data_IF_021229515438
#
_entry.id   IF_021229515438
#
_cell.length_a   1.000
_cell.length_b   1.000
_cell.length_c   1.000
_cell.angle_alpha   90.00
_cell.angle_beta   90.00
_cell.angle_gamma   90.00
#
_symmetry.space_group_name_H-M   'P 1'
#
loop_
_entity.id
_entity.type
_entity.pdbx_description
1 polymer ?
#
# COMPACT_ATOMS: atom_id res chain seq x y z
N UNK A 1 7.82 -28.80 45.41
CA UNK A 1 6.82 -28.36 44.94
C UNK A 1 6.61 -26.89 44.24
N UNK A 2 7.81 -25.62 44.26
CA UNK A 2 8.08 -24.51 43.67
C UNK A 2 8.69 -25.16 42.44
N UNK A 3 9.45 -26.32 42.72
CA UNK A 3 10.13 -25.96 41.91
C UNK A 3 9.69 -27.14 40.28
N UNK A 4 8.52 -27.70 40.53
CA UNK A 4 7.60 -28.67 39.56
C UNK A 4 6.65 -26.76 39.02
N UNK A 5 6.42 -25.88 39.56
CA UNK A 5 5.52 -24.84 39.30
C UNK A 5 6.44 -23.77 38.25
N UNK A 6 7.76 -23.69 39.11
CA UNK A 6 8.83 -22.96 38.36
C UNK A 6 8.92 -23.06 36.75
N UNK A 7 9.12 -24.65 36.45
CA UNK A 7 9.53 -25.63 34.82
C UNK A 7 8.20 -25.61 34.27
N UNK A 8 7.13 -25.53 34.61
CA UNK A 8 5.43 -25.20 34.05
C UNK A 8 5.58 -23.93 33.36
N UNK A 9 5.93 -22.84 34.32
CA UNK A 9 6.09 -21.71 33.47
C UNK A 9 7.03 -21.28 32.69
N UNK A 10 7.89 -21.84 32.83
CA UNK A 10 9.47 -21.99 31.23
C UNK A 10 8.67 -22.53 30.41
N UNK A 11 8.12 -23.73 30.12
CA UNK A 11 7.67 -24.17 28.77
C UNK A 11 6.43 -23.07 28.45
N UNK A 12 5.68 -22.61 29.42
CA UNK A 12 4.66 -21.74 28.84
C UNK A 12 5.14 -20.54 27.88
N UNK A 13 6.70 -19.95 28.41
CA UNK A 13 7.17 -18.67 27.39
C UNK A 13 7.53 -19.07 26.43
N UNK A 14 8.35 -20.76 26.11
CA UNK A 14 9.14 -21.51 25.11
C UNK A 14 7.87 -21.37 24.01
N UNK A 15 6.76 -21.71 24.45
CA UNK A 15 5.63 -21.92 23.42
C UNK A 15 5.45 -20.53 22.70
N UNK A 16 5.28 -19.59 23.41
CA UNK A 16 4.84 -18.26 22.90
C UNK A 16 5.43 -17.70 21.95
N UNK A 17 7.15 -17.97 22.70
CA UNK A 17 8.04 -17.56 21.51
C UNK A 17 8.32 -18.16 20.08
N UNK A 18 7.62 -19.24 19.99
CA UNK A 18 8.09 -20.39 19.12
C UNK A 18 6.63 -19.83 17.76
N UNK A 19 5.33 -19.43 18.68
CA UNK A 19 4.56 -19.17 17.80
C UNK A 19 4.64 -17.74 16.87
N UNK A 20 5.03 -16.85 18.19
CA UNK A 20 5.61 -15.86 17.28
C UNK A 20 6.29 -15.61 15.95
N UNK A 21 7.85 -16.87 16.20
CA UNK A 21 8.81 -16.83 15.07
C UNK A 21 8.24 -17.08 13.43
N UNK A 22 6.90 -18.11 13.76
CA UNK A 22 6.15 -18.55 12.67
C UNK A 22 5.16 -17.83 11.78
N UNK A 23 5.38 -16.37 12.20
CA UNK A 23 4.06 -15.69 11.49
C UNK A 23 5.26 -14.60 10.48
N UNK A 24 6.57 -15.19 10.75
CA UNK A 24 7.31 -14.10 9.76
C UNK A 24 7.63 -14.98 8.11
N UNK A 25 7.14 -14.09 7.48
CA UNK A 25 6.78 -15.29 5.70
C UNK A 25 8.39 -14.06 5.03
N UNK A 26 9.35 -14.57 4.33
CA UNK A 26 10.02 -13.90 3.27
C UNK A 26 9.65 -13.54 2.43
N UNK A 27 9.88 -12.42 1.97
CA UNK A 27 9.31 -11.18 0.65
C UNK A 27 9.43 -11.88 -0.23
N UNK A 28 8.60 -11.73 -1.08
CA UNK A 28 8.58 -12.73 -2.58
C UNK A 28 7.82 -11.22 -3.34
N UNK A 29 8.45 -11.68 -4.78
CA UNK A 29 7.96 -10.81 -5.87
C UNK A 29 6.38 -11.35 -6.33
N UNK A 30 5.40 -10.14 -5.74
CA UNK A 30 3.87 -10.34 -6.12
C UNK A 30 3.95 -9.70 -7.65
N UNK A 31 3.36 -10.34 -8.72
CA UNK A 31 2.76 -10.21 -9.87
C UNK A 31 1.43 -9.05 -10.09
N UNK A 32 1.77 -8.11 -10.47
CA UNK A 32 0.88 -6.81 -10.48
C UNK A 32 0.34 -6.66 -12.08
N UNK A 33 -0.93 -6.46 -12.35
CA UNK A 33 -1.09 -6.01 -13.72
C UNK A 33 -1.18 -4.24 -13.77
N UNK A 34 -0.89 -3.30 -14.39
CA UNK A 34 -1.21 -2.04 -14.72
C UNK A 34 -1.88 -1.73 -15.76
N UNK A 35 -2.46 -1.04 -15.50
CA UNK A 35 -2.93 -0.24 -17.12
C UNK A 35 -2.19 1.17 -17.30
N UNK A 36 -1.59 1.62 -18.24
CA UNK A 36 -1.00 2.98 -18.42
C UNK A 36 -1.52 3.66 -19.67
N UNK A 37 -1.82 4.41 -19.58
CA UNK A 37 -1.94 5.44 -20.86
C UNK A 37 -1.48 6.81 -20.73
N UNK A 38 -1.55 7.34 -22.52
CA UNK A 38 -1.16 8.88 -22.31
C UNK A 38 -1.85 10.05 -21.77
N UNK A 39 -3.14 9.48 -21.49
CA UNK A 39 -4.66 10.48 -20.67
C UNK A 39 -4.05 11.10 -20.05
N UNK A 40 -4.25 12.19 -19.69
CA UNK A 40 -4.51 13.13 -18.37
C UNK A 40 -5.14 12.56 -17.48
N UNK A 41 -4.48 11.94 -16.12
CA UNK A 41 -5.38 11.32 -15.28
C UNK A 41 -6.48 12.16 -14.75
N UNK A 42 -5.89 13.43 -14.25
CA UNK A 42 -6.45 14.78 -13.22
C UNK A 42 -7.98 14.73 -14.07
N UNK A 43 -8.12 15.03 -15.22
CA UNK A 43 -9.17 15.27 -16.05
C UNK A 43 -10.25 13.96 -16.20
N UNK A 44 -9.35 12.69 -16.59
CA UNK A 44 -10.57 11.51 -16.73
C UNK A 44 -10.94 11.27 -15.48
N UNK A 45 -10.31 11.27 -13.84
CA UNK A 45 -10.79 10.75 -12.61
C UNK A 45 -11.34 11.72 -12.60
N UNK A 46 -11.46 13.08 -12.68
CA UNK A 46 -12.47 13.97 -12.11
C UNK A 46 -13.84 13.69 -13.03
N UNK A 47 -14.06 13.54 -14.25
CA UNK A 47 -15.00 13.27 -15.30
C UNK A 47 -15.78 11.96 -15.02
N UNK A 48 -15.32 11.05 -14.74
CA UNK A 48 -15.68 10.00 -14.65
C UNK A 48 -15.84 9.38 -13.03
N UNK A 49 -15.23 9.84 -11.96
CA UNK A 49 -15.39 9.22 -10.81
C UNK A 49 -15.62 10.52 -9.60
N UNK A 50 -15.18 11.64 -10.16
CA UNK A 50 -15.05 12.84 -9.57
C UNK A 50 -14.28 12.91 -8.70
N UNK A 51 -13.39 12.25 -8.75
CA UNK A 51 -11.99 12.16 -8.21
C UNK A 51 -11.10 13.38 -8.15
N UNK A 52 -10.67 14.25 -7.25
CA UNK A 52 -9.18 15.16 -7.74
C UNK A 52 -8.03 14.88 -6.70
N UNK A 53 -7.42 15.75 -7.75
CA UNK A 53 -5.98 15.31 -6.66
C UNK A 53 -6.00 15.56 -5.19
N UNK A 54 -5.30 14.89 -4.87
CA UNK A 54 -5.31 15.12 -3.44
C UNK A 54 -3.87 14.68 -2.77
N UNK A 55 -2.93 14.13 -3.32
CA UNK A 55 -1.76 13.72 -2.80
C UNK A 55 -0.60 13.60 -3.89
N UNK A 56 0.85 14.59 -3.71
CA UNK A 56 1.58 14.32 -5.11
C UNK A 56 3.14 14.16 -3.85
N UNK A 57 3.31 12.95 -5.20
CA UNK A 57 4.97 12.76 -4.92
C UNK A 57 5.81 11.89 -5.63
N UNK A 58 7.34 12.09 -5.05
CA UNK A 58 8.12 11.17 -6.24
C UNK A 58 8.05 9.78 -5.47
N UNK A 59 8.34 9.02 -6.51
CA UNK A 59 7.91 7.40 -6.37
C UNK A 59 9.29 6.40 -7.24
N UNK A 60 9.09 5.62 -6.39
CA UNK A 60 10.34 4.80 -6.71
C UNK A 60 9.09 3.49 -7.00
N UNK A 61 9.44 2.61 -8.16
CA UNK A 61 8.88 1.22 -8.40
C UNK A 61 9.84 0.77 -8.62
N UNK A 62 10.22 -0.94 -8.31
CA UNK A 62 10.67 -1.97 -8.62
C UNK A 62 10.27 -2.74 -10.13
N UNK A 63 11.03 -2.66 -11.26
CA UNK A 63 10.24 -3.14 -12.46
C UNK A 63 11.47 -4.25 -12.40
N UNK A 64 11.09 -5.13 -13.34
CA UNK A 64 11.65 -5.86 -13.92
C UNK A 64 13.47 -6.32 -13.42
N UNK A 65 13.92 -7.42 -13.42
CA UNK A 65 15.31 -6.71 -13.43
C UNK A 65 16.03 -6.65 -12.10
N UNK A 66 15.40 -5.98 -11.32
CA UNK A 66 15.82 -5.41 -10.25
C UNK A 66 16.15 -3.80 -10.45
N UNK A 67 15.86 -3.37 -11.25
CA UNK A 67 15.79 -1.78 -11.28
C UNK A 67 14.65 -1.38 -11.62
N UNK A 68 15.08 -0.04 -10.74
CA UNK A 68 14.02 1.04 -10.51
C UNK A 68 13.54 1.96 -11.65
N UNK A 69 12.47 2.41 -11.55
CA UNK A 69 11.45 3.30 -12.38
C UNK A 69 11.15 4.60 -11.15
N UNK A 70 12.16 5.69 -11.61
CA UNK A 70 11.64 6.71 -11.06
C UNK A 70 10.77 7.81 -11.75
N UNK A 71 9.49 7.91 -11.07
CA UNK A 71 8.42 8.91 -11.74
C UNK A 71 8.24 10.03 -10.52
N UNK A 72 6.65 10.31 -11.00
CA UNK A 72 5.90 10.87 -9.84
C UNK A 72 4.53 9.51 -9.56
N UNK A 73 3.49 9.97 -8.40
CA UNK A 73 3.10 9.42 -7.43
C UNK A 73 2.01 10.36 -7.15
N UNK A 74 0.62 9.74 -7.50
CA UNK A 74 -0.40 10.97 -7.53
C UNK A 74 -1.81 10.22 -6.75
N UNK A 75 -2.13 11.07 -5.84
CA UNK A 75 -3.70 10.38 -5.49
C UNK A 75 -4.33 11.25 -5.25
N UNK A 76 -5.32 10.45 -6.19
CA UNK A 76 -6.69 11.00 -6.61
C UNK A 76 -7.76 10.58 -5.29
N UNK A 77 -9.08 11.64 -5.18
CA UNK A 77 -9.62 11.04 -4.45
C UNK A 77 -11.24 12.35 -4.10
N UNK A 78 -12.31 11.21 -4.32
CA UNK A 78 -13.35 11.80 -4.10
C UNK A 78 -13.43 12.36 -2.68
N UNK A 79 -14.18 13.63 -2.93
CA UNK A 79 -14.50 14.53 -1.03
C UNK A 79 -14.88 13.65 -0.46
N UNK A 80 -16.27 13.09 -0.90
CA UNK A 80 -16.61 12.13 -0.14
C UNK A 80 -16.46 10.44 0.20
N UNK A 81 -14.84 10.44 -0.29
CA UNK A 81 -14.09 9.11 0.34
C UNK A 81 -14.97 8.14 -0.48
N UNK A 82 -15.86 7.88 -1.34
CA UNK A 82 -16.78 7.10 -2.14
C UNK A 82 -15.65 6.09 -2.56
N UNK A 83 -14.21 7.03 -3.53
CA UNK A 83 -13.45 6.27 -4.46
C UNK A 83 -12.43 6.68 -4.32
N UNK A 84 -10.77 6.70 -4.28
CA UNK A 84 -9.61 7.10 -4.86
C UNK A 84 -8.93 6.00 -6.10
N UNK A 85 -7.79 7.02 -5.95
CA UNK A 85 -6.87 5.62 -6.94
C UNK A 85 -5.94 6.29 -7.15
N UNK A 86 -4.44 5.45 -7.61
CA UNK A 86 -3.09 5.79 -7.33
C UNK A 86 -2.70 5.99 -8.77
N UNK A 87 -1.63 6.94 -8.94
CA UNK A 87 -1.04 7.25 -10.49
C UNK A 87 0.10 7.12 -10.26
N UNK A 88 0.70 6.48 -11.01
CA UNK A 88 2.37 5.94 -11.00
C UNK A 88 2.64 6.62 -12.62
N UNK A 89 3.13 7.88 -12.61
CA UNK A 89 3.59 8.35 -13.90
C UNK A 89 5.14 8.72 -14.03
N UNK A 90 5.46 8.53 -15.25
CA UNK A 90 6.90 8.84 -15.75
C UNK A 90 6.90 9.41 -17.09
N UNK A 91 8.12 10.56 -16.32
CA UNK A 91 7.71 11.82 -17.14
C UNK A 91 6.25 12.68 -17.38
N UNK A 92 5.64 12.85 -18.59
CA UNK A 92 4.73 14.07 -18.80
C UNK A 92 3.75 13.04 -19.66
N UNK A 93 4.41 11.78 -19.93
CA UNK A 93 3.77 11.00 -21.08
C UNK A 93 3.06 9.83 -20.54
N UNK A 94 3.70 8.98 -20.25
CA UNK A 94 3.02 7.70 -19.62
C UNK A 94 2.36 7.76 -17.90
N UNK A 95 1.21 7.29 -17.72
CA UNK A 95 0.40 7.91 -16.97
C UNK A 95 -0.53 6.12 -16.08
N UNK A 96 0.17 5.71 -15.20
CA UNK A 96 -0.13 4.14 -14.82
C UNK A 96 -0.76 3.87 -13.79
N UNK A 97 -2.14 3.06 -13.74
CA UNK A 97 -3.15 3.56 -12.31
C UNK A 97 -2.55 1.86 -11.69
N UNK A 98 -1.84 2.24 -10.77
CA UNK A 98 -1.84 1.11 -9.78
C UNK A 98 -2.55 0.15 -9.15
N UNK A 99 -3.68 1.89 -8.38
CA UNK A 99 -4.47 0.98 -7.67
C UNK A 99 -5.94 1.87 -7.64
N UNK A 100 -6.68 1.23 -7.43
CA UNK A 100 -8.37 2.17 -7.04
C UNK A 100 -8.74 1.39 -5.91
N UNK A 101 -9.46 2.11 -5.25
CA UNK A 101 -10.68 1.09 -3.96
C UNK A 101 -11.27 2.40 -3.75
N UNK A 102 -12.00 1.69 -3.01
CA UNK A 102 -13.15 2.68 -2.45
C UNK A 102 -13.28 2.99 -0.29
N UNK A 103 -14.17 3.71 -0.26
CA UNK A 103 -14.67 3.99 1.10
C UNK A 103 -13.41 4.25 2.26
N UNK A 104 -12.47 5.55 1.22
CA UNK A 104 -11.34 6.03 1.73
C UNK A 104 -11.82 7.12 2.88
N UNK A 105 -10.56 6.71 4.25
CA UNK A 105 -11.08 7.53 5.45
C UNK A 105 -9.75 8.02 6.11
N UNK A 106 -9.55 9.52 6.53
CA UNK A 106 -8.43 9.45 6.92
C UNK A 106 -8.39 8.62 8.47
N UNK A 107 -7.50 8.22 8.52
CA UNK A 107 -7.06 7.27 9.25
C UNK A 107 -6.35 8.26 11.11
N UNK A 108 -5.89 9.82 10.73
CA UNK A 108 -4.78 10.35 11.60
C UNK A 108 -6.56 11.31 12.59
N UNK A 109 -7.75 11.23 12.06
CA UNK A 109 -9.07 11.43 12.95
C UNK A 109 -9.06 10.54 14.19
N UNK A 110 -8.70 9.29 13.94
CA UNK A 110 -9.10 8.55 14.76
C UNK A 110 -8.30 8.63 16.16
N UNK A 111 -6.96 8.88 15.36
CA UNK A 111 -5.86 8.79 17.07
C UNK A 111 -6.25 10.16 17.75
N UNK A 112 -6.93 10.97 17.48
CA UNK A 112 -7.49 12.33 18.31
C UNK A 112 -8.48 12.65 19.03
#
# INVERSE_FOLDING_TARGET
>A
MNKLITLVLIGLVSLSSQATAQDILPPRPFPMATMCSNLDPAKSFLEKFKELPFVDGEAKILGPQGKYFVGSMRMFLNPTGESFSIVFSIGDTWHCVIMTGTNAAASIEESI
#
